data_IF_813295862509
#
_entry.id   IF_813295862509
#
_cell.length_a   1.000
_cell.length_b   1.000
_cell.length_c   1.000
_cell.angle_alpha   90.00
_cell.angle_beta   90.00
_cell.angle_gamma   90.00
#
_symmetry.space_group_name_H-M   'P 1'
#
loop_
_entity.id
_entity.type
_entity.pdbx_description
1 polymer ?
#
# COMPACT_ATOMS: atom_id res chain seq x y z
N UNK A 1 16.79 22.78 25.17
CA UNK A 1 15.77 22.08 24.81
C UNK A 1 16.43 20.96 24.38
N UNK A 2 16.08 19.35 24.77
CA UNK A 2 16.29 18.05 24.41
C UNK A 2 15.74 18.29 23.14
N UNK A 3 16.29 17.12 22.29
CA UNK A 3 15.87 16.31 20.69
C UNK A 3 14.66 16.21 21.07
N UNK A 4 14.58 15.35 22.00
CA UNK A 4 12.71 14.78 22.88
C UNK A 4 11.46 15.83 22.71
N UNK A 5 12.44 16.87 23.03
CA UNK A 5 10.97 18.12 23.37
C UNK A 5 11.09 18.91 22.01
N UNK A 6 12.29 19.15 21.39
CA UNK A 6 12.01 19.07 20.14
C UNK A 6 11.27 18.60 18.81
N UNK A 7 11.52 17.40 19.44
CA UNK A 7 10.41 16.35 18.38
C UNK A 7 8.74 16.42 18.78
N UNK A 8 8.23 16.64 20.34
CA UNK A 8 7.51 16.65 20.71
C UNK A 8 6.74 18.07 19.59
N UNK A 9 7.80 19.22 20.10
CA UNK A 9 6.78 20.29 19.71
C UNK A 9 6.77 20.43 18.24
N UNK A 10 8.19 19.90 17.61
CA UNK A 10 7.32 20.26 15.64
C UNK A 10 6.78 18.82 15.18
N UNK A 11 6.64 17.88 15.85
CA UNK A 11 5.87 16.89 15.72
C UNK A 11 6.67 15.92 14.57
N UNK A 12 7.75 15.94 14.36
CA UNK A 12 9.01 15.66 13.31
C UNK A 12 9.07 14.23 14.45
N UNK A 13 9.66 12.86 13.34
CA UNK A 13 10.01 11.92 14.27
C UNK A 13 11.42 11.80 15.04
N UNK A 14 11.13 11.41 16.06
CA UNK A 14 13.15 11.95 16.50
C UNK A 14 14.49 11.33 15.96
N UNK A 15 13.62 10.33 15.28
CA UNK A 15 14.63 9.52 14.07
C UNK A 15 14.92 10.58 13.29
N UNK A 16 14.10 11.36 12.26
CA UNK A 16 14.45 12.26 11.66
C UNK A 16 15.59 13.37 12.09
N UNK A 17 14.79 13.83 13.27
CA UNK A 17 15.85 14.79 13.62
C UNK A 17 17.13 14.53 13.94
N UNK A 18 17.33 12.99 14.72
CA UNK A 18 18.86 12.64 14.60
C UNK A 18 19.58 12.27 13.50
N UNK A 19 19.09 11.97 12.80
CA UNK A 19 19.53 12.11 11.03
C UNK A 19 20.23 13.33 10.87
N UNK A 20 19.01 14.44 11.11
CA UNK A 20 19.38 16.11 10.57
C UNK A 20 21.02 16.26 12.08
N UNK A 21 20.86 16.53 12.91
CA UNK A 21 21.95 16.23 13.51
C UNK A 21 23.17 15.70 13.16
N UNK A 22 22.98 14.54 13.24
CA UNK A 22 24.32 13.35 12.75
C UNK A 22 24.70 13.64 10.98
N UNK A 23 24.02 14.60 10.45
CA UNK A 23 24.57 15.34 8.71
C UNK A 23 24.04 14.66 8.33
N UNK A 24 23.03 13.45 8.19
CA UNK A 24 22.46 12.17 7.45
C UNK A 24 21.93 12.24 6.56
N UNK A 25 21.31 13.87 5.97
CA UNK A 25 20.54 14.00 4.86
C UNK A 25 20.09 12.92 3.76
N UNK A 26 21.21 12.01 3.75
CA UNK A 26 20.84 11.05 2.52
C UNK A 26 19.36 10.09 2.83
N UNK A 27 19.40 10.14 4.01
CA UNK A 27 18.49 9.24 4.82
C UNK A 27 17.22 9.63 4.92
N UNK A 28 16.80 11.03 4.75
CA UNK A 28 15.63 11.84 5.00
C UNK A 28 14.82 11.35 3.46
N UNK A 29 13.38 11.19 3.73
CA UNK A 29 12.93 11.22 2.63
C UNK A 29 12.83 12.23 1.50
N UNK A 30 13.78 12.99 1.37
CA UNK A 30 14.00 13.98 0.28
C UNK A 30 13.63 15.48 0.45
N UNK A 31 14.60 16.05 0.03
CA UNK A 31 14.92 17.20 -0.16
C UNK A 31 13.81 18.72 0.73
N UNK A 32 12.88 18.28 0.08
CA UNK A 32 11.64 19.10 0.16
C UNK A 32 11.36 18.89 1.46
N UNK A 33 11.46 17.73 2.41
CA UNK A 33 10.95 17.78 3.52
C UNK A 33 12.28 17.74 4.11
N UNK A 34 13.32 17.82 4.17
CA UNK A 34 14.49 18.17 4.82
C UNK A 34 14.60 19.84 5.30
N UNK A 35 14.33 20.91 4.38
CA UNK A 35 13.68 22.17 4.44
C UNK A 35 12.68 22.57 5.37
N UNK A 36 11.59 21.74 4.87
CA UNK A 36 10.76 21.93 5.91
C UNK A 36 10.90 21.44 7.71
N UNK A 37 11.70 20.12 7.79
CA UNK A 37 12.44 20.37 9.08
C UNK A 37 13.50 20.92 9.98
N UNK A 38 14.19 21.45 8.86
CA UNK A 38 15.11 22.61 9.30
C UNK A 38 14.28 23.96 9.56
N UNK A 39 13.61 24.43 8.97
CA UNK A 39 12.35 25.42 9.20
C UNK A 39 12.07 25.45 10.38
N UNK A 40 10.79 23.98 10.82
CA UNK A 40 10.26 24.09 12.00
C UNK A 40 11.62 23.77 13.02
N UNK A 41 12.72 23.15 12.90
CA UNK A 41 13.87 23.02 14.14
C UNK A 41 14.26 24.90 14.09
N UNK A 42 14.40 25.43 13.55
CA UNK A 42 15.21 26.76 13.35
C UNK A 42 13.94 27.37 14.34
N UNK A 43 12.98 27.45 13.39
CA UNK A 43 11.50 28.30 14.57
C UNK A 43 11.44 27.76 15.73
N UNK A 44 11.46 26.84 16.13
CA UNK A 44 11.82 26.12 17.82
C UNK A 44 12.77 26.67 18.59
N UNK A 45 14.07 27.07 17.93
CA UNK A 45 15.21 27.29 18.41
C UNK A 45 15.38 29.02 18.20
N UNK A 46 14.44 29.58 17.80
CA UNK A 46 14.06 30.99 17.50
C UNK A 46 15.76 31.22 16.62
N UNK A 47 15.76 30.77 15.49
CA UNK A 47 17.25 30.57 14.61
C UNK A 47 16.10 31.29 13.62
N UNK A 48 17.15 31.75 12.48
CA UNK A 48 16.90 31.80 11.16
C UNK A 48 17.07 30.72 10.28
N UNK A 49 16.04 30.02 9.71
CA UNK A 49 16.10 28.74 8.95
C UNK A 49 16.46 29.34 7.46
N UNK A 50 17.16 30.79 6.76
CA UNK A 50 17.09 31.08 5.40
C UNK A 50 18.56 30.69 5.17
N UNK A 51 19.46 30.70 6.52
CA UNK A 51 21.26 30.42 5.99
C UNK A 51 21.37 28.83 6.23
N UNK A 52 20.49 28.34 6.94
CA UNK A 52 20.34 26.56 7.16
C UNK A 52 20.23 26.09 6.12
N UNK A 53 18.85 26.64 5.28
CA UNK A 53 17.92 25.88 4.45
C UNK A 53 19.16 26.09 2.68
N UNK A 54 19.82 27.49 3.08
CA UNK A 54 21.09 27.81 2.21
C UNK A 54 21.91 26.93 1.94
N UNK A 55 22.66 26.13 3.04
CA UNK A 55 23.76 24.96 3.06
C UNK A 55 23.66 23.85 2.84
N UNK A 56 22.18 23.97 2.97
CA UNK A 56 21.29 22.13 2.77
C UNK A 56 21.38 22.70 0.73
N UNK A 57 20.76 23.41 0.20
CA UNK A 57 20.98 23.49 -1.13
C UNK A 57 22.21 23.31 -1.56
N UNK A 58 23.01 23.88 -1.01
CA UNK A 58 24.71 24.36 -1.60
C UNK A 58 24.88 22.65 -1.39
N UNK A 59 24.66 21.67 -0.30
CA UNK A 59 25.13 20.47 0.02
C UNK A 59 24.38 19.36 -1.18
N UNK A 60 23.11 19.37 -1.49
CA UNK A 60 22.18 19.01 -2.51
C UNK A 60 22.99 19.24 -3.53
N UNK A 61 23.43 20.63 -4.25
CA UNK A 61 24.05 20.23 -5.35
C UNK A 61 24.94 19.71 -5.78
N UNK A 62 25.86 20.17 -4.58
CA UNK A 62 27.38 19.34 -4.70
C UNK A 62 26.90 17.90 -4.80
N UNK A 63 25.70 17.43 -4.11
CA UNK A 63 25.76 15.89 -4.85
C UNK A 63 25.17 15.35 -6.00
N UNK A 64 24.15 16.20 -6.40
CA UNK A 64 23.76 16.51 -7.84
C UNK A 64 24.94 16.31 -8.54
N UNK A 65 25.59 16.89 -8.67
CA UNK A 65 27.00 17.36 -9.57
C UNK A 65 27.76 15.98 -9.34
N UNK A 66 27.96 15.56 -8.02
CA UNK A 66 28.90 14.68 -8.39
C UNK A 66 28.59 13.10 -8.55
N UNK A 67 27.32 13.20 -8.59
CA UNK A 67 26.76 11.13 -9.29
C UNK A 67 25.88 11.86 -10.62
N UNK A 68 26.20 12.07 -11.82
CA UNK A 68 24.84 12.17 -12.41
C UNK A 68 23.95 11.22 -13.02
N UNK A 69 23.47 10.78 -11.56
CA UNK A 69 22.64 9.83 -11.75
C UNK A 69 21.17 10.46 -11.86
N UNK A 70 20.33 9.91 -12.82
CA UNK A 70 19.15 11.07 -13.16
C UNK A 70 18.27 10.45 -11.94
N UNK A 71 17.73 12.02 -11.86
CA UNK A 71 16.86 12.55 -10.78
C UNK A 71 16.55 11.33 -10.05
N UNK A 72 16.32 11.53 -8.41
CA UNK A 72 16.08 10.84 -7.10
C UNK A 72 14.48 10.69 -7.59
N UNK A 73 14.04 9.52 -8.49
CA UNK A 73 12.54 9.12 -7.95
C UNK A 73 12.71 8.42 -6.37
N UNK A 74 11.25 9.32 -6.50
CA UNK A 74 10.43 9.36 -5.04
C UNK A 74 10.86 8.08 -4.41
N UNK A 75 11.96 7.57 -3.75
CA UNK A 75 11.48 6.62 -3.23
C UNK A 75 10.61 5.88 -2.57
N UNK A 76 9.47 5.43 -2.97
CA UNK A 76 8.30 5.32 -2.61
C UNK A 76 8.90 4.04 -1.32
N UNK A 77 8.27 4.04 -0.48
CA UNK A 77 8.44 2.91 0.21
C UNK A 77 8.28 1.30 -0.36
N UNK A 78 9.50 0.93 -0.55
CA UNK A 78 9.20 -0.66 -1.05
C UNK A 78 8.52 -1.37 0.14
N UNK A 79 8.08 -0.93 1.45
CA UNK A 79 6.79 -1.42 2.21
C UNK A 79 5.25 -1.63 1.50
N UNK A 80 5.13 -0.43 0.04
CA UNK A 80 3.97 -0.93 -0.09
C UNK A 80 3.71 -2.17 -1.33
N UNK A 81 4.75 -2.79 -1.84
CA UNK A 81 5.25 -3.46 -2.97
C UNK A 81 4.93 -4.75 -2.53
N UNK A 82 5.07 -5.12 -0.94
CA UNK A 82 4.90 -6.63 -0.49
C UNK A 82 3.12 -6.49 -0.34
N UNK A 83 2.69 -5.67 0.17
CA UNK A 83 1.25 -5.77 0.30
C UNK A 83 0.31 -5.98 -0.79
N UNK A 84 0.62 -4.95 -1.93
CA UNK A 84 0.52 -5.47 -3.45
C UNK A 84 0.29 -6.58 -3.27
N UNK A 85 1.55 -7.59 -3.39
CA UNK A 85 1.72 -8.87 -4.19
C UNK A 85 1.03 -9.40 -3.36
N UNK A 86 1.28 -9.74 -1.99
CA UNK A 86 -0.29 -10.60 -0.97
C UNK A 86 -1.45 -10.13 -1.44
N UNK A 87 -1.41 -9.28 -1.67
CA UNK A 87 -3.03 -8.73 -2.32
C UNK A 87 -3.48 -9.59 -3.45
N UNK A 88 -2.45 -9.88 -4.33
CA UNK A 88 -2.52 -9.71 -5.96
C UNK A 88 -2.48 -11.51 -5.83
N UNK A 89 -2.00 -11.97 -4.80
CA UNK A 89 -2.05 -13.53 -5.12
C UNK A 89 -3.41 -14.22 -4.27
N UNK A 90 -4.52 -13.30 -2.76
CA UNK A 90 -5.19 -13.52 -2.17
C UNK A 90 -6.05 -13.45 -3.42
N UNK A 91 -6.11 -12.63 -4.33
CA UNK A 91 -7.24 -12.41 -5.49
C UNK A 91 -7.14 -13.48 -6.48
N UNK A 92 -6.14 -14.20 -6.79
CA UNK A 92 -5.51 -15.07 -7.77
C UNK A 92 -5.70 -16.49 -7.06
N UNK A 93 -6.18 -16.44 -5.83
CA UNK A 93 -5.93 -17.65 -5.06
C UNK A 93 -7.80 -18.08 -5.05
N UNK A 94 -8.65 -17.03 -4.82
CA UNK A 94 -10.06 -16.58 -4.63
C UNK A 94 -10.36 -16.88 -6.34
N UNK A 95 -9.83 -16.73 -7.10
CA UNK A 95 -10.66 -16.68 -8.72
C UNK A 95 -10.36 -18.34 -8.99
N UNK A 96 -8.84 -18.66 -8.51
CA UNK A 96 -8.34 -20.12 -9.06
C UNK A 96 -9.61 -20.96 -8.03
N UNK A 97 -9.88 -20.87 -6.96
CA UNK A 97 -10.88 -21.85 -6.22
C UNK A 97 -12.27 -21.90 -6.53
N UNK A 98 -12.46 -20.27 -7.17
CA UNK A 98 -14.22 -20.13 -7.55
C UNK A 98 -14.19 -20.92 -8.47
N UNK A 99 -13.18 -20.81 -10.12
CA UNK A 99 -13.04 -21.44 -11.01
C UNK A 99 -13.27 -22.61 -11.19
N UNK A 100 -12.69 -23.62 -10.24
CA UNK A 100 -12.63 -25.09 -9.92
C UNK A 100 -13.81 -25.71 -9.45
N UNK A 101 -14.43 -24.82 -8.64
CA UNK A 101 -15.55 -24.79 -7.80
C UNK A 101 -16.98 -24.80 -9.20
N UNK A 102 -16.42 -23.68 -10.22
CA UNK A 102 -17.67 -24.36 -11.26
C UNK A 102 -17.34 -25.23 -12.09
N UNK A 103 -15.99 -25.64 -12.55
CA UNK A 103 -15.53 -26.87 -13.40
C UNK A 103 -15.98 -28.29 -13.16
N UNK A 104 -15.56 -28.11 -11.58
CA UNK A 104 -16.04 -29.10 -10.56
C UNK A 104 -17.13 -29.76 -9.84
N UNK A 105 -18.42 -28.56 -10.01
CA UNK A 105 -19.33 -28.99 -9.97
C UNK A 105 -20.21 -29.29 -11.04
N UNK A 106 -19.99 -30.44 -10.97
CA UNK A 106 -20.98 -31.59 -12.20
C UNK A 106 -22.62 -30.69 -12.24
N UNK A 107 -23.02 -30.91 -13.03
CA UNK A 107 -24.36 -30.53 -13.32
C UNK A 107 -25.21 -31.70 -12.67
N UNK A 108 -25.65 -32.33 -11.51
CA UNK A 108 -26.33 -33.38 -11.50
C UNK A 108 -27.25 -32.70 -10.31
N UNK A 109 -28.37 -32.12 -10.84
CA UNK A 109 -30.02 -31.95 -9.68
C UNK A 109 -30.90 -31.93 -10.62
N UNK A 110 -30.65 -33.02 -12.09
CA UNK A 110 -32.33 -33.03 -12.72
C UNK A 110 -32.56 -34.43 -11.99
N UNK A 111 -33.51 -34.17 -10.73
CA UNK A 111 -34.14 -34.99 -10.03
C UNK A 111 -35.59 -34.84 -10.57
N UNK A 112 -36.08 -35.71 -12.13
CA UNK A 112 -37.18 -35.10 -12.48
C UNK A 112 -38.15 -35.98 -11.37
N UNK A 113 -39.29 -35.58 -10.61
CA UNK A 113 -39.95 -36.21 -10.32
C UNK A 113 -41.33 -36.38 -11.22
N UNK A 114 -40.60 -37.42 -11.61
CA UNK A 114 -41.94 -38.76 -12.51
C UNK A 114 -42.13 -40.04 -12.13
N UNK A 115 -43.18 -40.14 -12.08
CA UNK A 115 -43.90 -40.90 -12.47
C UNK A 115 -43.84 -42.65 -11.76
N UNK A 116 -44.36 -42.95 -10.83
CA UNK A 116 -44.85 -43.88 -9.67
C UNK A 116 -46.42 -44.31 -10.29
N UNK A 117 -46.06 -44.99 -11.77
CA UNK A 117 -46.74 -46.19 -12.11
C UNK A 117 -47.52 -46.96 -11.13
N UNK A 118 -48.91 -47.14 -11.02
CA UNK A 118 -49.33 -48.23 -10.46
C UNK A 118 -51.11 -47.67 -10.57
N UNK A 119 -52.14 -48.09 -11.13
CA UNK A 119 -52.24 -49.24 -11.92
C UNK A 119 -52.82 -48.74 -13.27
N UNK A 120 -53.24 -49.92 -14.20
CA UNK A 120 -54.34 -50.20 -15.39
C UNK A 120 -54.75 -51.34 -15.45
N UNK A 121 -55.73 -52.04 -15.45
CA UNK A 121 -56.18 -51.30 -17.04
C UNK A 121 -58.18 -50.78 -17.13
N UNK A 122 -58.58 -51.01 -18.03
CA UNK A 122 -59.61 -50.47 -18.42
C UNK A 122 -60.35 -51.91 -18.81
N UNK A 123 -62.16 -52.12 -19.48
CA UNK A 123 -62.92 -51.03 -20.05
C UNK A 123 -64.63 -51.75 -19.30
N UNK A 124 -65.60 -50.82 -19.58
CA UNK A 124 -66.70 -51.14 -20.64
C UNK A 124 -67.73 -50.09 -20.46
N UNK A 125 -68.16 -49.49 -21.91
CA UNK A 125 -69.16 -48.67 -22.45
C UNK A 125 -70.68 -49.10 -21.69
N UNK A 126 -71.36 -48.53 -21.56
CA UNK A 126 -72.73 -48.21 -21.87
C UNK A 126 -73.38 -46.81 -22.06
N UNK A 127 -73.43 -46.47 -23.54
CA UNK A 127 -74.27 -45.22 -24.09
C UNK A 127 -75.18 -46.10 -24.66
N UNK A 128 -76.56 -46.21 -24.63
CA UNK A 128 -77.59 -46.39 -25.26
C UNK A 128 -78.74 -45.16 -24.87
#
# INVERSE_FOLDING_TARGET
MSIEEVAQTTRIPLRLLRLLEDDQLDELPGDVFARGYIRSYARTLGLESAPLIRKLDETTADREQRDPTPLPSVQTPERGRRFGIAFALFVLLLLFTLALSIVLQPRHRDVPVELSQGETPAPLVADA
#
